data_IF_502245862087
#
_entry.id   IF_502245862087
#
_cell.length_a   1.000
_cell.length_b   1.000
_cell.length_c   1.000
_cell.angle_alpha   90.00
_cell.angle_beta   90.00
_cell.angle_gamma   90.00
#
_symmetry.space_group_name_H-M   'P 1'
#
loop_
_entity.id
_entity.type
_entity.pdbx_description
1 polymer ?
#
# COMPACT_ATOMS: atom_id res chain seq x y z
N UNK A 1 -25.52 5.68 8.34
CA UNK A 1 -27.06 6.58 7.60
C UNK A 1 -27.46 4.46 7.89
N UNK A 2 -29.09 4.81 6.99
CA UNK A 2 -29.60 3.66 7.29
C UNK A 2 -29.06 2.36 6.30
N UNK A 3 -29.24 1.10 6.93
CA UNK A 3 -28.97 0.36 6.34
C UNK A 3 -29.00 0.03 4.80
N UNK A 4 -30.22 -0.02 4.37
CA UNK A 4 -30.69 0.02 2.97
C UNK A 4 -30.45 0.83 1.97
N UNK A 5 -29.99 2.23 2.46
CA UNK A 5 -29.33 3.41 1.90
C UNK A 5 -27.58 3.07 2.11
N UNK A 6 -27.31 2.41 2.80
CA UNK A 6 -25.92 1.79 2.26
C UNK A 6 -25.86 0.79 2.00
N UNK A 7 -26.75 -0.51 1.58
CA UNK A 7 -26.77 -1.43 0.55
C UNK A 7 -26.99 -1.02 -0.90
N UNK A 8 -27.75 0.21 -1.11
CA UNK A 8 -27.95 0.74 -2.41
C UNK A 8 -26.67 1.16 -3.10
N UNK A 9 -26.21 2.11 -1.87
CA UNK A 9 -24.65 2.71 -2.15
C UNK A 9 -23.70 1.74 -2.72
N UNK A 10 -23.44 0.64 -1.73
CA UNK A 10 -22.84 -0.52 -2.39
C UNK A 10 -22.69 -1.12 -3.98
N UNK A 11 -23.78 -1.15 -3.99
CA UNK A 11 -24.58 -1.67 -5.30
C UNK A 11 -24.21 -0.91 -6.58
N UNK A 12 -25.03 0.43 -6.18
CA UNK A 12 -24.65 1.31 -7.01
C UNK A 12 -22.95 1.46 -7.25
N UNK A 13 -22.30 1.58 -6.63
CA UNK A 13 -21.23 1.53 -6.31
C UNK A 13 -20.30 0.80 -7.14
N UNK A 14 -20.86 -0.40 -7.39
CA UNK A 14 -19.61 -1.64 -8.06
C UNK A 14 -20.61 -2.16 -9.11
N UNK A 15 -21.97 -1.76 -9.61
CA UNK A 15 -22.78 -2.18 -10.51
C UNK A 15 -21.80 -1.96 -11.77
N UNK A 16 -21.34 -1.03 -12.02
CA UNK A 16 -20.73 -0.33 -13.48
C UNK A 16 -19.16 -1.55 -13.24
N UNK A 17 -18.49 -1.76 -12.41
CA UNK A 17 -17.31 -2.29 -12.72
C UNK A 17 -17.37 -3.84 -13.17
N UNK A 18 -18.85 -4.29 -12.38
CA UNK A 18 -18.95 -6.02 -12.18
C UNK A 18 -19.38 -6.15 -13.92
N UNK A 19 -20.69 -5.06 -13.88
CA UNK A 19 -21.17 -4.98 -15.95
C UNK A 19 -19.86 -5.02 -16.96
N UNK A 20 -19.30 -4.03 -16.30
CA UNK A 20 -18.09 -4.11 -17.16
C UNK A 20 -16.84 -5.33 -17.62
N UNK A 21 -17.11 -6.08 -16.46
CA UNK A 21 -16.81 -7.34 -16.35
C UNK A 21 -17.29 -8.84 -17.05
N UNK A 22 -18.70 -8.13 -17.69
CA UNK A 22 -19.54 -9.76 -18.04
C UNK A 22 -20.12 -10.06 -16.30
N UNK A 23 -20.53 -9.60 -15.56
CA UNK A 23 -21.27 -10.06 -14.48
C UNK A 23 -22.49 -8.98 -14.54
N UNK A 24 -24.06 -9.98 -14.12
CA UNK A 24 -25.09 -9.45 -14.06
C UNK A 24 -25.09 -10.03 -13.02
N UNK A 25 -26.14 -8.46 -12.30
CA UNK A 25 -27.05 -8.77 -10.91
C UNK A 25 -28.19 -10.34 -10.70
N UNK A 26 -27.95 -11.36 -10.00
CA UNK A 26 -28.75 -12.17 -9.97
C UNK A 26 -29.82 -11.48 -8.95
N UNK A 27 -31.59 -11.59 -9.61
CA UNK A 27 -32.32 -10.92 -8.59
C UNK A 27 -32.67 -12.19 -7.84
N UNK A 28 -32.76 -11.92 -6.65
CA UNK A 28 -33.49 -12.86 -5.63
C UNK A 28 -35.19 -13.45 -6.29
N UNK A 29 -35.50 -14.57 -5.78
CA UNK A 29 -37.19 -14.53 -6.16
C UNK A 29 -37.63 -13.86 -4.86
N UNK A 30 -37.63 -13.22 -3.51
CA UNK A 30 -38.17 -12.34 -3.12
C UNK A 30 -37.00 -11.26 -2.51
N UNK A 31 -37.39 -10.62 -3.01
CA UNK A 31 -36.96 -8.98 -2.45
C UNK A 31 -37.39 -7.64 -2.39
N UNK A 32 -37.79 -6.96 -1.97
CA UNK A 32 -38.58 -5.53 -1.31
C UNK A 32 -38.00 -4.80 -2.15
N UNK A 33 -37.51 -3.76 -2.39
CA UNK A 33 -36.94 -2.07 -2.77
C UNK A 33 -35.38 -2.79 -3.85
N UNK A 34 -34.77 -3.95 -2.52
CA UNK A 34 -32.97 -3.66 -3.10
C UNK A 34 -33.31 -5.15 -3.78
N UNK A 35 -32.36 -5.84 -4.70
CA UNK A 35 -32.29 -7.26 -5.51
C UNK A 35 -30.93 -7.79 -4.42
N UNK A 36 -31.36 -7.98 -2.89
CA UNK A 36 -30.58 -8.78 -2.13
C UNK A 36 -31.20 -9.64 -1.23
N UNK A 37 -30.60 -10.85 -1.05
CA UNK A 37 -30.90 -11.81 -1.10
C UNK A 37 -30.15 -12.16 0.86
N UNK A 38 -31.15 -12.29 2.13
CA UNK A 38 -30.98 -12.42 3.16
C UNK A 38 -31.00 -13.75 3.69
N UNK A 39 -30.63 -14.06 4.74
CA UNK A 39 -30.60 -15.20 5.71
C UNK A 39 -31.18 -14.82 7.10
N UNK A 40 -31.16 -13.36 7.67
CA UNK A 40 -31.27 -12.78 8.75
C UNK A 40 -30.30 -12.27 9.48
N UNK A 41 -29.11 -12.78 9.29
CA UNK A 41 -27.76 -12.07 9.51
C UNK A 41 -26.98 -11.54 8.76
N UNK A 42 -26.79 -12.39 7.38
CA UNK A 42 -26.17 -11.98 6.19
C UNK A 42 -27.12 -10.81 5.21
N UNK A 43 -26.69 -10.18 4.53
CA UNK A 43 -27.05 -9.78 3.05
C UNK A 43 -26.19 -10.19 1.52
N UNK A 44 -26.51 -10.30 0.78
CA UNK A 44 -25.98 -11.38 -0.35
C UNK A 44 -26.38 -10.46 -1.44
N UNK A 45 -25.13 -9.86 -2.29
CA UNK A 45 -25.42 -9.49 -3.61
C UNK A 45 -25.13 -10.65 -4.25
N UNK A 46 -25.76 -11.40 -5.36
CA UNK A 46 -25.08 -12.37 -6.18
C UNK A 46 -24.98 -11.88 -7.55
N UNK A 47 -23.75 -12.04 -8.13
CA UNK A 47 -23.87 -12.03 -9.62
C UNK A 47 -23.06 -13.02 -10.41
N UNK A 48 -23.48 -13.41 -11.78
CA UNK A 48 -22.94 -14.50 -12.61
C UNK A 48 -22.58 -13.97 -13.79
N UNK A 49 -21.64 -14.64 -14.36
CA UNK A 49 -21.16 -14.22 -15.94
C UNK A 49 -20.40 -15.54 -16.31
N UNK A 50 -20.01 -15.43 -17.58
CA UNK A 50 -19.06 -16.09 -18.12
C UNK A 50 -17.59 -16.37 -17.43
N UNK A 51 -17.59 -15.34 -16.73
CA UNK A 51 -16.22 -16.12 -16.19
C UNK A 51 -16.41 -16.17 -14.57
N UNK A 52 -17.57 -16.51 -13.89
CA UNK A 52 -18.14 -17.59 -13.11
C UNK A 52 -19.31 -16.52 -12.33
N UNK A 53 -19.19 -16.68 -10.86
CA UNK A 53 -19.62 -15.69 -9.72
C UNK A 53 -19.05 -15.47 -9.17
N UNK A 54 -19.94 -14.13 -8.77
CA UNK A 54 -19.29 -13.21 -7.43
C UNK A 54 -20.37 -12.92 -6.28
N UNK A 55 -20.04 -12.67 -5.23
CA UNK A 55 -20.90 -12.65 -3.95
C UNK A 55 -20.72 -11.31 -3.62
N UNK A 56 -21.11 -10.25 -2.92
CA UNK A 56 -20.64 -9.32 -1.84
C UNK A 56 -21.77 -9.50 -0.36
N UNK A 57 -21.10 -9.99 0.16
CA UNK A 57 -21.72 -10.48 1.55
C UNK A 57 -21.08 -9.03 2.59
N UNK A 58 -22.80 -8.94 3.21
CA UNK A 58 -22.64 -7.82 4.63
C UNK A 58 -23.03 -8.63 5.55
N UNK A 59 -22.18 -9.10 6.87
CA UNK A 59 -22.15 -9.52 7.99
C UNK A 59 -21.69 -8.76 8.61
N UNK A 60 -22.62 -8.58 9.74
CA UNK A 60 -22.30 -7.48 11.32
C UNK A 60 -21.45 -6.01 10.89
N UNK A 61 -19.98 -5.80 11.07
CA UNK A 61 -19.34 -4.92 10.68
C UNK A 61 -18.06 -5.40 9.41
N UNK A 62 -18.73 -5.93 8.69
CA UNK A 62 -17.83 -6.23 7.00
C UNK A 62 -18.66 -6.32 6.14
N UNK A 63 -17.73 -5.99 4.99
CA UNK A 63 -17.75 -6.30 3.65
C UNK A 63 -17.14 -7.19 3.07
N UNK A 64 -17.55 -8.74 2.51
CA UNK A 64 -16.91 -9.63 2.10
C UNK A 64 -16.98 -9.75 0.50
N UNK A 65 -15.79 -10.01 -0.32
CA UNK A 65 -15.85 -9.79 -1.24
C UNK A 65 -15.72 -11.47 -1.53
N UNK A 66 -16.35 -12.81 -2.50
CA UNK A 66 -16.41 -14.00 -2.51
C UNK A 66 -16.54 -14.03 -4.36
N UNK A 67 -15.60 -14.90 -4.58
CA UNK A 67 -15.72 -15.52 -6.14
C UNK A 67 -15.62 -16.84 -6.30
N UNK A 68 -15.71 -17.10 -7.14
CA UNK A 68 -15.71 -18.41 -8.25
C UNK A 68 -15.39 -18.39 -9.32
N UNK A 69 -14.86 -19.33 -10.26
CA UNK A 69 -14.24 -19.20 -11.67
C UNK A 69 -14.97 -20.53 -12.12
N UNK A 70 -15.34 -21.09 -11.40
CA UNK A 70 -16.72 -22.95 -11.79
C UNK A 70 -17.55 -21.85 -12.61
N UNK A 71 -18.35 -22.64 -13.37
CA UNK A 71 -18.91 -22.35 -14.34
C UNK A 71 -20.47 -22.40 -13.11
N UNK A 72 -20.85 -21.02 -13.49
CA UNK A 72 -22.30 -20.67 -12.72
C UNK A 72 -23.22 -21.56 -12.47
N UNK A 73 -23.32 -23.05 -13.27
CA UNK A 73 -24.72 -23.68 -13.36
C UNK A 73 -23.46 -24.95 -12.29
N UNK A 74 -23.30 -25.20 -12.21
CA UNK A 74 -22.13 -26.27 -11.84
C UNK A 74 -21.88 -25.92 -10.42
N UNK A 75 -21.21 -24.67 -10.03
CA UNK A 75 -20.80 -24.22 -8.65
C UNK A 75 -21.50 -24.00 -7.50
N UNK A 76 -21.16 -25.11 -6.48
CA UNK A 76 -21.48 -25.01 -5.13
C UNK A 76 -20.92 -24.46 -3.90
N UNK A 77 -21.26 -24.75 -2.74
CA UNK A 77 -20.85 -23.71 -1.90
C UNK A 77 -19.15 -23.78 -1.58
N UNK A 78 -18.69 -25.05 -1.97
CA UNK A 78 -17.20 -25.43 -1.51
C UNK A 78 -16.61 -24.51 -2.59
N UNK A 79 -17.14 -23.98 -3.59
CA UNK A 79 -16.17 -23.06 -4.82
C UNK A 79 -16.02 -22.15 -4.56
N UNK A 80 -16.51 -21.11 -3.62
CA UNK A 80 -16.47 -19.79 -2.93
C UNK A 80 -14.95 -19.64 -2.36
N UNK A 81 -14.11 -18.99 -3.17
CA UNK A 81 -12.90 -18.34 -2.53
C UNK A 81 -12.82 -16.65 -2.20
N UNK A 82 -13.08 -16.16 -1.03
CA UNK A 82 -13.26 -14.77 -0.42
C UNK A 82 -12.07 -14.22 -0.63
N UNK A 83 -12.04 -13.04 -1.71
CA UNK A 83 -11.37 -12.30 -2.02
C UNK A 83 -11.12 -11.40 -1.49
N UNK A 84 -11.66 -10.80 -0.31
CA UNK A 84 -11.31 -9.41 0.14
C UNK A 84 -12.13 -9.13 1.75
N UNK A 85 -11.81 -8.90 2.88
CA UNK A 85 -12.60 -8.36 3.85
C UNK A 85 -12.48 -7.16 4.15
N UNK A 86 -13.50 -6.10 3.87
CA UNK A 86 -13.18 -4.61 4.22
C UNK A 86 -14.50 -4.13 5.59
N UNK A 87 -14.16 -3.28 6.04
CA UNK A 87 -14.94 -2.91 7.23
C UNK A 87 -15.90 -1.82 6.30
N UNK A 88 -16.87 -2.36 7.19
CA UNK A 88 -18.31 -2.03 7.10
C UNK A 88 -19.12 -1.37 8.19
N UNK A 89 -19.97 -0.33 8.53
CA UNK A 89 -20.31 -0.04 9.82
C UNK A 89 -21.43 1.43 9.42
N UNK A 90 -22.98 0.49 9.06
CA UNK A 90 -23.73 1.24 8.23
C UNK A 90 -23.74 2.67 9.53
N UNK A 91 -23.99 2.43 10.67
CA UNK A 91 -23.86 3.28 11.60
C UNK A 91 -23.58 4.25 12.09
N UNK A 92 -22.03 4.30 10.98
CA UNK A 92 -20.86 5.16 11.30
C UNK A 92 -20.65 5.85 10.26
N UNK A 93 -20.82 5.39 9.05
CA UNK A 93 -20.56 5.43 7.33
C UNK A 93 -21.60 6.49 6.99
N UNK A 94 -20.57 7.61 6.29
CA UNK A 94 -21.22 8.77 5.55
C UNK A 94 -21.01 8.11 3.99
N UNK A 95 -21.55 8.91 3.32
CA UNK A 95 -21.71 8.52 1.85
C UNK A 95 -20.33 8.51 1.26
N UNK A 96 -19.25 9.48 1.45
CA UNK A 96 -17.51 9.28 1.00
C UNK A 96 -17.43 7.76 1.68
N UNK A 97 -17.57 7.55 3.02
CA UNK A 97 -16.95 5.99 3.47
C UNK A 97 -17.45 4.90 2.65
N UNK A 98 -18.59 4.94 2.05
CA UNK A 98 -19.46 3.91 1.01
C UNK A 98 -18.56 3.98 -0.51
N UNK A 99 -18.87 5.12 -0.70
CA UNK A 99 -17.57 5.55 -2.03
C UNK A 99 -15.92 4.38 -1.51
N UNK A 100 -15.96 4.78 -0.45
CA UNK A 100 -14.16 4.48 -0.72
C UNK A 100 -14.18 2.91 -0.15
N UNK A 101 -15.48 2.45 0.43
CA UNK A 101 -15.39 0.82 0.09
C UNK A 101 -15.73 0.00 -0.60
N UNK A 102 -16.62 0.94 -1.69
CA UNK A 102 -16.85 0.73 -3.37
C UNK A 102 -15.27 1.07 -4.28
N UNK A 103 -14.73 1.91 -3.59
CA UNK A 103 -13.27 1.83 -4.41
C UNK A 103 -12.71 0.57 -3.88
N UNK A 104 -12.87 -0.02 -2.90
CA UNK A 104 -12.15 -1.10 -2.24
C UNK A 104 -12.78 -2.66 -3.74
N UNK A 105 -13.89 -2.59 -3.05
CA UNK A 105 -14.46 -3.49 -3.73
C UNK A 105 -13.96 -3.88 -5.29
N UNK A 106 -14.28 -2.46 -5.94
CA UNK A 106 -14.29 -2.16 -7.29
C UNK A 106 -12.71 -2.45 -7.87
N UNK A 107 -11.57 -2.40 -6.98
CA UNK A 107 -10.17 -2.83 -7.56
C UNK A 107 -9.63 -3.80 -7.21
N UNK A 108 -10.45 -4.52 -5.88
CA UNK A 108 -10.54 -6.00 -6.22
C UNK A 108 -10.94 -7.23 -7.35
N UNK A 109 -12.27 -6.57 -7.58
CA UNK A 109 -12.83 -6.91 -9.13
C UNK A 109 -12.18 -6.82 -10.16
N UNK A 110 -11.39 -5.25 -9.81
CA UNK A 110 -10.65 -5.22 -11.47
C UNK A 110 -9.48 -6.05 -11.21
N UNK A 111 -8.94 -6.28 -10.35
CA UNK A 111 -7.89 -7.13 -9.94
C UNK A 111 -7.71 -8.28 -10.29
N UNK A 112 -9.32 -9.21 -10.21
CA UNK A 112 -9.75 -10.67 -10.52
C UNK A 112 -10.44 -11.04 -11.84
N UNK A 113 -11.01 -9.98 -12.24
CA UNK A 113 -11.86 -9.80 -13.82
C UNK A 113 -12.05 -9.27 -14.14
N UNK A 114 -11.03 -7.90 -14.44
CA UNK A 114 -10.46 -7.07 -15.17
C UNK A 114 -10.12 -7.79 -16.19
N UNK A 115 -10.63 -7.47 -17.98
CA UNK A 115 -9.94 -8.02 -19.06
C UNK A 115 -8.42 -7.86 -18.16
N UNK A 116 -7.21 -8.47 -18.68
CA UNK A 116 -6.26 -8.50 -18.75
C UNK A 116 -6.11 -7.49 -19.85
N UNK A 117 -6.18 -5.81 -19.73
CA UNK A 117 -6.07 -5.38 -21.21
C UNK A 117 -4.91 -6.25 -21.61
N UNK A 118 -4.88 -6.51 -22.58
CA UNK A 118 -3.94 -6.51 -23.46
C UNK A 118 -4.43 -4.79 -23.51
N UNK A 119 -2.72 -4.87 -22.65
CA UNK A 119 -2.54 -3.45 -23.15
C UNK A 119 -1.89 -2.60 -24.24
N UNK A 120 -2.74 -3.01 -24.84
CA UNK A 120 -2.76 -2.27 -26.25
C UNK A 120 -3.18 -0.96 -26.29
N UNK A 121 -3.02 -0.14 -25.35
CA UNK A 121 -3.33 0.93 -25.99
C UNK A 121 -3.10 2.58 -24.47
N UNK A 122 -3.55 1.72 -23.25
CA UNK A 122 -2.83 2.45 -22.12
C UNK A 122 -1.49 2.30 -22.25
N UNK A 123 -0.45 2.82 -22.94
CA UNK A 123 1.13 3.16 -22.17
C UNK A 123 0.18 3.31 -20.57
N UNK A 124 0.94 2.97 -19.85
CA UNK A 124 1.12 3.69 -18.49
C UNK A 124 2.05 4.42 -18.71
N UNK A 125 2.36 5.35 -18.97
CA UNK A 125 3.02 6.75 -19.22
C UNK A 125 4.37 6.66 -17.86
N UNK A 126 5.12 6.22 -19.01
CA UNK A 126 6.49 5.69 -17.88
C UNK A 126 6.89 7.73 -16.63
N UNK A 127 6.52 7.45 -15.31
CA UNK A 127 6.33 8.53 -14.69
C UNK A 127 7.37 9.36 -15.02
N UNK A 128 7.00 10.27 -15.67
CA UNK A 128 7.83 11.90 -16.13
C UNK A 128 8.76 12.04 -14.72
N UNK A 129 10.35 11.91 -15.17
CA UNK A 129 11.17 11.98 -13.98
C UNK A 129 10.95 13.67 -13.88
N UNK A 130 11.19 14.63 -12.33
CA UNK A 130 11.12 15.65 -12.30
C UNK A 130 12.37 16.56 -12.97
N UNK A 131 11.57 17.71 -13.69
CA UNK A 131 12.67 18.55 -14.60
C UNK A 131 13.57 19.39 -13.28
N UNK A 132 14.61 19.62 -14.42
CA UNK A 132 15.81 20.79 -13.30
C UNK A 132 15.41 21.66 -13.30
N UNK A 133 14.37 21.86 -13.67
CA UNK A 133 13.94 23.39 -12.96
C UNK A 133 13.20 23.73 -12.44
N UNK A 134 12.23 22.54 -12.58
CA UNK A 134 10.85 22.26 -11.45
C UNK A 134 11.70 21.78 -9.86
N UNK A 135 12.49 21.33 -9.96
CA UNK A 135 12.79 21.02 -8.89
C UNK A 135 13.85 22.24 -7.88
N UNK A 136 15.09 23.19 -8.68
CA UNK A 136 15.39 24.19 -8.41
C UNK A 136 14.52 25.44 -8.31
N UNK A 137 13.58 25.81 -8.64
CA UNK A 137 12.32 26.76 -8.85
C UNK A 137 11.66 26.44 -7.05
N UNK A 138 11.92 25.25 -6.41
CA UNK A 138 10.81 24.60 -5.40
C UNK A 138 9.43 24.39 -5.65
N UNK A 139 9.23 23.99 -6.80
CA UNK A 139 7.86 23.93 -7.57
C UNK A 139 7.98 22.26 -7.23
N UNK A 140 8.58 21.68 -7.22
CA UNK A 140 8.32 20.03 -7.18
C UNK A 140 9.68 19.30 -6.44
N UNK A 141 9.93 18.44 -5.77
CA UNK A 141 10.80 17.76 -5.33
C UNK A 141 11.31 16.61 -6.32
N UNK A 142 12.28 16.08 -6.13
CA UNK A 142 12.73 15.42 -7.09
C UNK A 142 12.27 13.86 -5.93
N UNK A 143 11.57 12.98 -6.60
CA UNK A 143 11.14 11.54 -6.48
C UNK A 143 12.33 10.72 -6.60
N UNK A 144 12.31 9.18 -6.32
CA UNK A 144 12.71 8.19 -6.49
C UNK A 144 12.86 7.93 -7.82
N UNK A 145 11.40 8.15 -8.67
CA UNK A 145 11.73 7.77 -9.96
C UNK A 145 12.36 8.66 -11.06
N UNK A 146 12.57 9.93 -10.58
CA UNK A 146 13.61 10.92 -10.96
C UNK A 146 14.92 10.15 -10.45
N UNK A 147 15.42 10.06 -9.70
CA UNK A 147 16.62 9.31 -8.98
C UNK A 147 17.45 8.08 -10.03
N UNK A 148 16.06 7.07 -9.89
CA UNK A 148 16.12 5.78 -10.88
C UNK A 148 16.83 6.43 -12.42
N UNK A 149 15.75 7.23 -13.12
CA UNK A 149 15.96 7.13 -14.62
C UNK A 149 17.32 8.24 -14.72
N UNK A 150 17.57 9.15 -13.63
CA UNK A 150 19.07 9.43 -14.00
C UNK A 150 20.23 8.80 -13.94
N UNK A 151 20.13 8.05 -12.71
CA UNK A 151 21.24 6.69 -12.79
C UNK A 151 21.18 5.61 -13.41
N UNK A 152 20.18 5.57 -14.53
CA UNK A 152 19.93 4.63 -16.06
C UNK A 152 20.52 4.97 -17.01
N UNK A 153 21.23 6.47 -17.10
CA UNK A 153 22.34 7.32 -17.63
C UNK A 153 23.87 6.85 -17.39
N UNK A 154 24.01 6.74 -16.33
CA UNK A 154 25.12 6.40 -15.71
C UNK A 154 24.97 4.20 -16.01
N UNK A 155 24.23 3.68 -15.39
CA UNK A 155 24.48 2.42 -15.23
C UNK A 155 23.41 1.40 -16.59
N UNK A 156 23.81 1.76 -18.16
CA UNK A 156 22.48 1.26 -19.02
C UNK A 156 21.77 0.09 -18.62
N UNK A 157 22.79 -0.99 -17.59
CA UNK A 157 22.21 -1.90 -17.61
C UNK A 157 21.11 -2.06 -16.45
N UNK A 158 20.61 -1.10 -15.80
CA UNK A 158 19.63 -0.78 -15.22
C UNK A 158 17.91 0.14 -15.67
N UNK A 159 18.78 0.20 -17.07
CA UNK A 159 17.01 0.34 -17.90
C UNK A 159 15.99 -0.58 -18.14
N UNK A 160 16.46 -1.50 -18.26
CA UNK A 160 15.54 -3.16 -18.10
C UNK A 160 14.39 -3.26 -16.88
N UNK A 161 15.94 -3.39 -15.97
CA UNK A 161 14.94 -3.64 -14.37
C UNK A 161 13.70 -1.86 -14.17
N UNK A 162 14.49 -1.06 -14.49
CA UNK A 162 13.42 0.16 -14.33
C UNK A 162 12.13 0.32 -15.05
N UNK A 163 12.64 -0.26 -16.41
CA UNK A 163 11.02 -0.72 -16.72
C UNK A 163 10.18 -1.42 -16.62
N UNK A 164 10.63 -2.53 -16.03
CA UNK A 164 9.76 -3.75 -15.15
C UNK A 164 9.41 -3.51 -14.61
N UNK A 165 9.62 -3.03 -13.30
CA UNK A 165 9.44 -2.27 -12.29
C UNK A 165 7.96 -1.56 -12.63
N UNK A 166 8.17 -0.63 -13.03
CA UNK A 166 6.87 -0.06 -13.52
C UNK A 166 6.10 -0.95 -14.19
N UNK A 167 6.27 -1.51 -15.02
CA UNK A 167 5.29 -2.45 -15.68
C UNK A 167 4.26 -3.54 -14.87
N UNK A 168 5.44 -4.17 -14.02
CA UNK A 168 4.63 -4.92 -12.65
C UNK A 168 3.77 -4.02 -11.71
N UNK A 169 4.07 -3.33 -11.44
CA UNK A 169 3.25 -2.53 -10.48
C UNK A 169 2.14 -1.31 -10.80
N UNK A 170 2.58 -0.71 -11.85
CA UNK A 170 1.44 0.22 -12.68
C UNK A 170 2.17 1.83 -12.18
N UNK A 171 3.14 1.69 -11.14
CA UNK A 171 3.99 3.34 -10.45
C UNK A 171 5.19 2.51 -10.21
N UNK A 172 6.28 3.44 -9.90
CA UNK A 172 7.85 2.73 -9.65
C UNK A 172 8.01 2.65 -8.79
N UNK A 173 7.90 1.83 -7.96
CA UNK A 173 8.65 1.30 -6.43
C UNK A 173 9.95 1.36 -6.29
N UNK A 174 10.14 2.71 -6.11
CA UNK A 174 11.96 3.37 -5.82
C UNK A 174 12.64 2.18 -4.36
N UNK A 175 12.20 1.76 -3.60
CA UNK A 175 12.64 0.79 -2.57
C UNK A 175 12.97 -0.64 -3.38
N UNK A 176 12.02 -1.25 -3.94
CA UNK A 176 12.01 -2.33 -4.75
C UNK A 176 13.64 -2.67 -5.74
N UNK A 177 13.03 -1.50 -6.05
CA UNK A 177 14.48 -1.36 -7.52
C UNK A 177 15.11 -0.90 -6.87
N UNK A 178 15.82 -0.06 -6.11
CA UNK A 178 16.58 0.13 -5.31
C UNK A 178 17.46 -1.25 -4.63
N UNK A 179 16.71 -2.06 -4.28
CA UNK A 179 16.97 -3.19 -2.91
C UNK A 179 17.53 -4.45 -3.94
N UNK A 180 16.78 -4.37 -5.23
CA UNK A 180 17.43 -5.07 -5.75
C UNK A 180 18.50 -5.11 -7.43
N UNK A 181 18.15 -4.15 -7.28
CA UNK A 181 19.04 -3.46 -9.00
C UNK A 181 20.07 -2.38 -8.12
N UNK A 182 19.59 -1.51 -8.31
CA UNK A 182 20.24 -0.22 -7.69
C UNK A 182 21.37 -0.04 -7.22
N UNK A 183 21.69 -0.55 -6.22
CA UNK A 183 22.08 0.02 -4.70
C UNK A 183 23.62 -0.88 -5.28
N UNK A 184 23.50 -2.23 -5.88
CA UNK A 184 24.89 -3.04 -6.10
C UNK A 184 25.65 -2.32 -7.11
N UNK A 185 25.58 -1.79 -8.35
CA UNK A 185 25.46 -0.72 -8.98
C UNK A 185 26.89 0.50 -8.76
N UNK A 186 25.68 1.13 -7.64
CA UNK A 186 26.46 2.36 -7.21
C UNK A 186 27.58 2.04 -5.85
N UNK A 187 27.25 0.98 -5.29
CA UNK A 187 27.79 0.32 -4.47
C UNK A 187 29.36 -0.08 -5.08
N UNK A 188 29.05 -0.85 -6.05
CA UNK A 188 30.40 -1.10 -7.09
C UNK A 188 31.24 0.35 -7.41
N UNK A 189 30.81 0.99 -7.91
CA UNK A 189 31.27 2.34 -8.25
C UNK A 189 31.62 3.46 -7.09
N UNK A 190 32.18 3.05 -5.85
CA UNK A 190 31.99 3.16 -4.87
C UNK A 190 33.30 2.17 -4.41
N UNK A 191 33.61 1.08 -4.52
CA UNK A 191 34.48 0.19 -4.12
C UNK A 191 35.27 0.42 -5.43
N UNK A 192 35.10 0.73 -6.49
CA UNK A 192 36.16 1.20 -7.66
C UNK A 192 37.02 2.29 -7.45
N UNK A 193 36.47 3.09 -7.16
CA UNK A 193 37.53 4.41 -6.42
C UNK A 193 38.29 5.22 -7.31
N UNK A 194 37.04 4.82 -8.91
CA UNK A 194 37.71 5.66 -9.71
C UNK A 194 37.33 7.02 -9.75
N UNK A 195 38.40 8.04 -9.50
CA UNK A 195 37.57 9.58 -9.12
C UNK A 195 36.48 9.90 -10.67
N UNK A 196 36.82 9.66 -11.80
CA UNK A 196 35.59 9.93 -12.90
C UNK A 196 34.35 9.54 -12.33
N UNK A 197 34.12 8.44 -12.15
CA UNK A 197 32.75 7.79 -11.95
C UNK A 197 32.60 8.06 -10.60
N UNK A 198 33.52 8.38 -9.85
CA UNK A 198 32.66 8.84 -8.22
C UNK A 198 32.45 9.98 -8.40
N UNK A 199 32.58 11.16 -9.08
CA UNK A 199 32.26 12.49 -9.25
C UNK A 199 31.27 12.36 -10.27
N UNK A 200 31.38 11.68 -11.11
CA UNK A 200 29.61 11.76 -11.84
C UNK A 200 28.46 10.70 -11.04
N UNK A 201 28.75 9.88 -10.19
CA UNK A 201 27.84 9.05 -9.66
C UNK A 201 27.03 10.61 -8.21
N UNK A 202 28.48 10.86 -7.58
CA UNK A 202 28.09 12.12 -6.38
C UNK A 202 27.49 13.45 -6.65
N UNK A 203 27.72 13.72 -8.14
CA UNK A 203 26.76 14.83 -8.59
C UNK A 203 25.71 14.23 -9.03
N UNK A 204 25.09 13.34 -9.28
CA UNK A 204 23.44 12.66 -9.39
C UNK A 204 23.26 12.59 -7.99
N UNK A 205 23.45 12.20 -7.07
CA UNK A 205 23.05 11.70 -5.86
C UNK A 205 23.26 13.11 -4.44
N UNK A 206 23.76 14.40 -5.06
CA UNK A 206 23.86 15.46 -3.92
C UNK A 206 23.00 16.17 -4.72
N UNK A 207 22.62 16.26 -6.07
CA UNK A 207 21.73 17.29 -6.91
C UNK A 207 20.40 16.06 -6.42
N UNK A 208 20.23 15.44 -6.60
CA UNK A 208 19.05 14.49 -6.02
C UNK A 208 19.11 14.45 -4.38
N UNK A 209 19.81 14.82 -3.35
CA UNK A 209 19.63 14.74 -2.00
C UNK A 209 18.91 16.52 -1.50
N UNK A 210 20.03 17.45 -2.04
CA UNK A 210 19.31 18.92 -1.79
C UNK A 210 18.15 19.79 -1.88
N UNK A 211 17.54 18.62 -3.59
CA UNK A 211 16.46 18.64 -4.13
C UNK A 211 15.51 17.90 -3.79
N UNK A 212 15.50 16.47 -3.40
CA UNK A 212 14.39 16.10 -3.09
C UNK A 212 13.70 16.11 -1.71
N UNK A 213 12.34 15.54 -2.08
CA UNK A 213 11.78 14.83 -1.34
C UNK A 213 12.39 14.21 -0.10
N UNK A 214 11.66 14.15 1.13
CA UNK A 214 12.71 13.44 2.20
C UNK A 214 12.39 12.09 2.63
N UNK A 215 11.55 11.24 1.32
CA UNK A 215 11.54 10.15 0.96
C UNK A 215 12.98 9.44 -0.22
N UNK A 216 13.03 10.25 -0.62
CA UNK A 216 14.12 10.09 -1.45
C UNK A 216 15.13 10.74 -1.13
N UNK A 217 15.50 11.18 0.06
CA UNK A 217 16.79 11.47 0.36
C UNK A 217 16.89 10.64 1.84
N UNK A 218 16.09 9.68 2.09
CA UNK A 218 15.68 8.54 2.96
C UNK A 218 16.38 7.29 1.69
N UNK A 219 15.93 7.75 0.66
CA UNK A 219 16.66 6.23 -0.23
C UNK A 219 17.98 6.29 -0.39
N UNK A 220 18.74 7.41 -0.49
CA UNK A 220 20.18 7.98 -0.75
C UNK A 220 20.60 7.14 -0.07
N UNK A 221 20.27 8.21 1.19
CA UNK A 221 20.96 8.22 2.41
C UNK A 221 20.79 6.31 3.07
N UNK A 222 19.13 6.11 3.57
CA UNK A 222 19.53 4.95 3.96
C UNK A 222 19.59 3.56 3.27
N UNK A 223 18.34 3.30 1.89
CA UNK A 223 18.50 2.25 0.85
C UNK A 223 19.77 1.89 0.20
N UNK A 224 20.49 3.12 -0.57
CA UNK A 224 21.44 3.14 -0.97
C UNK A 224 23.14 3.38 -0.61
N UNK A 225 23.42 3.90 0.53
CA UNK A 225 24.48 5.05 0.88
C UNK A 225 24.45 3.68 2.51
N UNK A 226 23.36 3.67 3.07
CA UNK A 226 23.42 2.84 4.04
C UNK A 226 23.71 1.33 4.24
N UNK A 227 23.91 0.95 2.85
CA UNK A 227 24.64 -0.48 2.92
C UNK A 227 26.36 -0.67 2.29
N UNK A 228 26.82 0.42 2.67
CA UNK A 228 28.17 0.65 2.94
C UNK A 228 28.45 -0.78 4.00
N UNK A 229 27.89 -1.09 4.58
CA UNK A 229 27.85 -1.73 6.36
C UNK A 229 28.65 -1.49 6.58
N UNK A 230 29.29 0.16 7.21
CA UNK A 230 30.06 0.99 8.24
C UNK A 230 31.24 0.31 7.63
N UNK A 231 31.91 -0.18 6.44
CA UNK A 231 33.01 0.13 5.88
C UNK A 231 33.55 1.08 6.00
N UNK A 232 34.87 1.38 6.67
CA UNK A 232 35.75 2.74 6.27
C UNK A 232 36.20 3.06 5.35
N UNK A 233 36.49 2.22 4.52
CA UNK A 233 37.44 2.22 3.35
C UNK A 233 36.30 2.88 2.63
N UNK A 234 35.29 2.53 2.19
CA UNK A 234 33.88 2.79 1.50
C UNK A 234 33.07 4.74 1.89
N UNK A 235 33.29 4.44 3.21
CA UNK A 235 32.18 5.27 4.19
C UNK A 235 33.85 6.40 3.60
N UNK A 236 35.03 6.27 3.95
CA UNK A 236 36.12 7.78 3.55
C UNK A 236 36.20 8.16 2.06
N UNK A 237 35.64 7.11 0.96
CA UNK A 237 35.94 7.22 -0.50
C UNK A 237 34.71 8.51 -0.58
N UNK A 238 33.19 7.76 -0.22
CA UNK A 238 32.29 8.74 -0.41
C UNK A 238 32.06 9.80 0.30
N UNK A 239 32.48 9.94 1.49
CA UNK A 239 32.60 11.02 2.45
C UNK A 239 33.39 12.34 1.20
N UNK A 240 34.38 12.07 0.69
CA UNK A 240 34.71 13.12 -0.08
C UNK A 240 34.14 13.60 -1.23
N UNK A 241 33.06 13.02 -1.62
CA UNK A 241 31.90 13.87 -2.85
C UNK A 241 30.91 13.84 -2.46
N UNK A 242 30.52 13.14 -1.07
CA UNK A 242 28.91 14.15 -0.58
C UNK A 242 28.75 15.31 -0.42
N UNK A 243 27.38 15.53 -0.45
CA UNK A 243 27.64 17.11 0.03
C UNK A 243 27.08 17.29 1.84
N UNK A 244 27.39 18.49 2.18
CA UNK A 244 27.25 18.65 3.61
C UNK A 244 26.21 18.29 4.18
N UNK A 245 25.21 18.42 3.28
CA UNK A 245 23.60 17.76 4.51
C UNK A 245 23.85 16.29 4.12
N UNK A 246 24.26 15.54 3.45
CA UNK A 246 24.16 14.21 3.42
C UNK A 246 25.48 13.60 4.24
N UNK A 247 26.50 13.90 4.14
CA UNK A 247 27.78 13.52 4.87
C UNK A 247 27.73 12.56 6.25
N UNK A 248 27.33 13.92 7.28
CA UNK A 248 26.73 13.05 8.49
C UNK A 248 25.92 12.09 8.94
N UNK A 249 24.63 12.71 8.21
CA UNK A 249 23.36 11.93 8.15
C UNK A 249 23.75 10.09 7.77
N UNK A 250 24.76 10.10 6.46
CA UNK A 250 25.07 8.94 5.77
C UNK A 250 25.86 8.18 6.54
N UNK A 251 27.18 8.92 7.46
CA UNK A 251 27.80 8.41 8.27
C UNK A 251 27.03 7.50 9.63
N UNK A 252 26.06 8.28 10.61
CA UNK A 252 25.33 8.30 11.33
C UNK A 252 24.45 6.65 10.81
N UNK A 253 23.90 6.59 9.73
CA UNK A 253 23.15 5.49 9.01
C UNK A 253 23.75 4.92 9.63
N UNK A 254 24.76 4.79 8.58
CA UNK A 254 25.62 3.04 8.73
C UNK A 254 26.03 2.73 10.02
N UNK A 255 26.59 3.33 10.97
CA UNK A 255 27.04 3.36 12.56
C UNK A 255 25.70 2.98 13.14
N UNK A 256 24.41 3.24 12.66
CA UNK A 256 23.08 2.56 13.27
C UNK A 256 23.03 1.53 12.93
N UNK A 257 23.17 1.27 11.27
CA UNK A 257 22.37 0.00 11.04
C UNK A 257 23.60 -0.99 11.49
N UNK A 258 24.85 -1.24 10.92
CA UNK A 258 25.89 -1.93 11.85
C UNK A 258 25.60 -2.15 13.21
N UNK A 259 25.07 -1.34 14.15
CA UNK A 259 24.91 -1.78 15.39
C UNK A 259 24.14 -3.12 15.90
N UNK A 260 24.30 -3.23 16.67
CA UNK A 260 22.89 -4.59 17.30
C UNK A 260 21.97 -4.16 17.10
N UNK A 261 21.23 -3.10 17.49
CA UNK A 261 20.47 -2.58 17.54
C UNK A 261 19.48 -2.19 16.01
N UNK A 262 20.12 -1.82 15.46
CA UNK A 262 20.17 -1.95 13.55
C UNK A 262 19.79 -3.21 13.45
N UNK A 263 20.50 -3.71 13.23
CA UNK A 263 20.96 -5.37 12.97
C UNK A 263 19.35 -6.03 13.45
N UNK A 264 19.03 -6.17 15.06
CA UNK A 264 17.51 -6.60 15.37
C UNK A 264 16.49 -5.62 14.50
N UNK A 265 16.71 -4.73 14.33
CA UNK A 265 15.32 -4.06 13.59
C UNK A 265 15.25 -4.20 11.87
N UNK A 266 16.35 -4.17 11.31
CA UNK A 266 16.38 -5.25 9.89
C UNK A 266 15.70 -6.41 10.20
N UNK A 267 16.20 -7.30 11.04
CA UNK A 267 15.14 -8.35 11.11
C UNK A 267 13.97 -8.66 11.42
N UNK A 268 13.60 -7.58 12.49
CA UNK A 268 12.22 -7.21 12.77
C UNK A 268 11.43 -6.59 11.45
N UNK A 269 11.90 -5.77 10.59
CA UNK A 269 11.45 -5.93 9.15
C UNK A 269 11.36 -6.56 8.38
N UNK A 270 12.10 -7.51 8.01
CA UNK A 270 12.03 -8.59 7.35
C UNK A 270 11.19 -9.42 7.54
N UNK A 271 10.96 -9.40 9.21
CA UNK A 271 9.97 -10.88 10.05
C UNK A 271 8.93 -10.20 10.70
N UNK A 272 8.54 -8.85 10.16
CA UNK A 272 7.39 -8.55 11.29
C UNK A 272 6.62 -9.85 12.21
N UNK A 273 6.46 -9.02 13.75
CA UNK A 273 5.59 -9.79 14.75
C UNK A 273 4.34 -9.75 14.31
N UNK A 274 3.69 -11.02 14.69
CA UNK A 274 2.26 -11.40 14.10
C UNK A 274 1.55 -9.93 15.19
N UNK A 275 0.80 -9.49 14.47
CA UNK A 275 -0.28 -8.65 14.75
C UNK A 275 -1.14 -9.29 16.24
N UNK A 276 -0.90 -8.57 17.36
CA UNK A 276 -1.84 -8.52 18.67
C UNK A 276 -2.61 -7.68 18.87
N UNK A 277 -3.93 -7.92 18.84
CA UNK A 277 -4.67 -6.77 18.98
C UNK A 277 -4.69 -6.36 20.21
N UNK A 278 -4.78 -4.75 20.61
CA UNK A 278 -4.83 -4.03 21.49
C UNK A 278 -5.76 -4.91 22.47
N UNK A 279 -4.90 -5.56 23.56
CA UNK A 279 -5.99 -5.93 24.89
C UNK A 279 -6.86 -4.69 25.28
N UNK A 280 -8.45 -4.82 25.38
CA UNK A 280 -9.43 -3.97 25.97
C UNK A 280 -9.07 -4.12 27.51
N UNK A 281 -9.08 -2.37 27.50
CA UNK A 281 -8.63 -2.07 29.09
C UNK A 281 -9.84 -2.48 30.07
N UNK A 282 -9.40 -3.78 30.61
CA UNK A 282 -10.54 -3.33 31.87
C UNK A 282 -10.42 -2.15 32.38
N UNK A 283 -11.81 -2.11 33.04
CA UNK A 283 -11.74 -0.92 33.90
C UNK A 283 -11.15 -1.19 35.07
N UNK A 284 -10.06 -0.40 35.69
CA UNK A 284 -9.40 -0.28 36.64
C UNK A 284 -10.32 -0.71 38.12
N UNK A 285 -9.66 -1.36 38.71
CA UNK A 285 -10.44 -1.69 40.35
C UNK A 285 -10.59 -0.79 40.80
N UNK A 286 -10.33 0.91 40.96
CA UNK A 286 -11.22 1.94 41.62
C UNK A 286 -12.25 2.19 40.72
N UNK A 287 -12.29 2.08 39.63
CA UNK A 287 -14.12 2.20 38.00
C UNK A 287 -14.88 1.27 38.66
N UNK A 288 -14.33 0.08 39.24
CA UNK A 288 -15.44 -1.00 39.78
C UNK A 288 -15.97 -0.66 41.09
N UNK A 289 -14.96 -0.13 41.98
CA UNK A 289 -15.53 0.53 43.65
C UNK A 289 -16.14 1.42 43.44
N UNK A 290 -15.94 2.41 42.53
CA UNK A 290 -17.50 3.65 42.09
C UNK A 290 -18.23 3.67 41.59
N UNK A 291 -17.95 2.24 40.96
CA UNK A 291 -19.57 1.76 40.29
C UNK A 291 -20.37 1.13 41.30
N UNK A 292 -19.50 0.35 42.17
CA UNK A 292 -20.52 -0.19 43.37
C UNK A 292 -21.17 0.48 44.24
N UNK A 293 -20.05 1.54 44.64
CA UNK A 293 -20.33 2.70 45.91
C UNK A 293 -21.58 3.60 45.12
N UNK A 294 -22.30 3.79 44.56
CA UNK A 294 -23.06 4.59 43.42
C UNK A 294 -24.45 3.49 43.51
N UNK A 295 -24.17 2.26 43.67
CA UNK A 295 -25.49 1.50 43.96
C UNK A 295 -26.00 1.52 44.95
N UNK A 296 -25.28 1.84 46.29
CA UNK A 296 -25.45 1.69 47.63
C UNK A 296 -26.45 2.69 48.17
N UNK A 297 -26.63 4.04 47.56
CA UNK A 297 -27.11 5.33 47.69
C UNK A 297 -28.76 6.11 46.87
N UNK A 298 -29.24 5.02 46.62
CA UNK A 298 -30.50 5.37 45.72
C UNK A 298 -31.42 4.29 45.95
N UNK A 299 -32.37 4.98 46.60
CA UNK A 299 -33.66 4.77 46.93
C UNK A 299 -34.64 4.59 48.04
N UNK A 300 -34.80 5.97 48.15
CA UNK A 300 -36.33 6.24 49.48
C UNK A 300 -37.38 6.76 48.46
N UNK A 301 -38.04 6.15 48.48
CA UNK A 301 -38.91 6.35 46.94
C UNK A 301 -40.23 7.67 48.37
N UNK A 302 -40.43 8.71 47.67
CA UNK A 302 -40.97 9.55 48.67
C UNK A 302 -42.86 9.06 48.00
N UNK A 303 -43.37 9.55 49.18
CA UNK A 303 -44.94 9.21 49.17
C UNK A 303 -45.45 10.41 48.67
#
# INVERSE_FOLDING_TARGET
>A
MNFNEALQGILSGTKDTLTANGFELIKPDKYDEIPVRTDGEHSYFDFKGEKGKVRIEIFGNQALLFYTDVNPDEATEEDWVKASVNYFNHEEFESKDIKSLCNELNYTLELKFGAEEKSAGKTVKKPVPVSKSAAKSGTQSYDGNTLANRLTAMYPHLKEPYRLNYEKYGEFLAEEFFDNYGTEAILGTIRSRNPQELKKLFKILNDIYENGSSDTQGIVAVTILGKMDNNEKMLKTAEEYMCDDMKDIVILINKYLASPKGQKMREKMKNPPPYKPKKQKQPGFLSQMMAAGNAQNGGMPPM
#
